data_IF_678656242006
#
_entry.id   IF_678656242006
#
_cell.length_a   1.000
_cell.length_b   1.000
_cell.length_c   1.000
_cell.angle_alpha   90.00
_cell.angle_beta   90.00
_cell.angle_gamma   90.00
#
_symmetry.space_group_name_H-M   'P 1'
#
loop_
_entity.id
_entity.type
_entity.pdbx_description
1 polymer ?
#
# COMPACT_ATOMS: atom_id res chain seq x y z
N UNK A 1 8.79 21.28 59.46
CA UNK A 1 9.16 21.37 57.98
C UNK A 1 9.72 20.22 57.92
N UNK A 2 9.13 19.07 57.37
CA UNK A 2 10.18 17.88 56.97
C UNK A 2 10.55 17.56 55.47
N UNK A 3 12.11 17.56 55.60
CA UNK A 3 13.05 15.97 55.26
C UNK A 3 12.94 17.23 53.34
N UNK A 4 13.96 17.46 53.00
CA UNK A 4 15.00 17.38 51.86
C UNK A 4 14.28 16.07 50.97
N UNK A 5 13.74 16.46 49.82
CA UNK A 5 13.52 15.58 48.70
C UNK A 5 14.76 15.82 47.74
N UNK A 6 16.40 14.91 48.08
CA UNK A 6 17.01 15.18 47.57
C UNK A 6 16.48 14.40 45.82
N UNK A 7 16.43 15.70 45.62
CA UNK A 7 16.31 15.67 43.63
C UNK A 7 17.52 14.88 43.10
N UNK A 8 18.04 14.24 43.18
CA UNK A 8 19.35 13.54 42.92
C UNK A 8 18.95 12.93 41.11
N UNK A 9 18.01 13.76 40.26
CA UNK A 9 17.06 13.19 38.99
C UNK A 9 17.28 14.24 38.25
N UNK A 10 17.35 14.15 37.06
CA UNK A 10 17.81 15.12 36.38
C UNK A 10 16.30 15.75 36.01
N UNK A 11 15.83 16.95 35.49
CA UNK A 11 15.08 17.70 35.39
C UNK A 11 14.35 17.44 34.56
N UNK A 12 12.84 17.31 34.26
CA UNK A 12 11.93 16.90 33.15
C UNK A 12 12.64 17.33 32.02
N UNK A 13 12.84 16.39 30.81
CA UNK A 13 13.14 15.84 29.93
C UNK A 13 14.84 16.10 29.65
N UNK A 14 15.16 15.93 30.97
CA UNK A 14 16.93 16.10 30.86
C UNK A 14 17.02 14.25 31.28
N UNK A 15 18.58 13.82 31.04
CA UNK A 15 19.26 12.79 31.29
C UNK A 15 20.82 12.78 31.10
N UNK A 16 21.48 11.71 31.33
CA UNK A 16 22.73 11.34 31.66
C UNK A 16 23.54 12.13 32.69
N UNK A 17 24.70 11.88 32.37
CA UNK A 17 25.78 12.32 33.52
C UNK A 17 25.48 14.04 33.55
N UNK A 18 25.15 14.60 34.61
CA UNK A 18 24.87 16.25 34.80
C UNK A 18 23.86 16.71 34.47
N UNK A 19 23.07 15.85 33.80
CA UNK A 19 21.85 16.73 33.21
C UNK A 19 22.01 17.44 31.60
N UNK A 20 22.70 17.30 31.15
CA UNK A 20 22.96 18.27 29.90
C UNK A 20 22.63 17.62 28.76
N UNK A 21 22.30 16.06 28.86
CA UNK A 21 21.12 15.69 27.54
C UNK A 21 20.05 15.80 27.83
N UNK A 22 19.38 15.73 26.49
CA UNK A 22 17.80 16.14 26.45
C UNK A 22 17.00 14.79 26.24
N UNK A 23 16.09 14.55 26.31
CA UNK A 23 14.68 13.81 25.83
C UNK A 23 14.45 13.90 24.59
N UNK A 24 14.45 12.71 23.89
CA UNK A 24 13.78 12.53 22.12
C UNK A 24 12.72 13.43 22.01
N UNK A 25 12.42 14.39 21.02
CA UNK A 25 11.12 14.94 21.11
C UNK A 25 9.97 13.56 20.44
N UNK A 26 10.90 12.81 20.33
CA UNK A 26 9.69 11.51 18.80
C UNK A 26 9.77 10.35 20.21
N UNK A 27 9.81 10.67 21.62
CA UNK A 27 9.31 9.97 23.03
C UNK A 27 7.90 9.63 22.65
N UNK A 28 7.50 8.71 22.97
CA UNK A 28 5.88 8.35 23.04
C UNK A 28 5.01 9.43 24.04
N UNK A 29 3.89 9.16 24.59
CA UNK A 29 3.70 10.20 25.39
C UNK A 29 3.34 11.48 25.72
N UNK A 30 2.68 12.22 26.45
CA UNK A 30 2.26 13.75 26.17
C UNK A 30 3.10 14.32 26.96
N UNK A 31 4.13 13.64 27.88
CA UNK A 31 5.28 14.51 28.31
C UNK A 31 6.79 14.36 28.11
N UNK A 32 6.88 13.50 27.00
CA UNK A 32 7.96 13.26 26.02
C UNK A 32 9.30 12.76 27.16
N UNK A 33 8.69 11.95 27.99
CA UNK A 33 9.87 11.81 28.57
C UNK A 33 10.41 10.41 28.93
N UNK A 34 11.92 10.75 28.99
CA UNK A 34 13.03 9.48 28.94
C UNK A 34 13.52 8.91 30.15
N UNK A 35 14.26 7.71 30.46
CA UNK A 35 15.09 7.51 31.63
C UNK A 35 16.17 8.06 31.67
N UNK A 36 15.67 8.76 32.58
CA UNK A 36 17.03 9.84 33.56
C UNK A 36 18.56 9.39 33.27
N UNK A 37 18.66 8.11 33.23
CA UNK A 37 19.90 7.60 33.06
C UNK A 37 20.64 7.32 31.69
N UNK A 38 19.98 6.64 30.98
CA UNK A 38 20.53 5.86 29.59
C UNK A 38 19.62 7.05 28.19
N UNK A 39 18.41 8.03 28.61
CA UNK A 39 17.42 8.80 27.96
C UNK A 39 16.66 7.66 27.05
N UNK A 40 16.13 6.61 27.11
CA UNK A 40 15.99 5.43 26.80
C UNK A 40 14.06 5.99 27.22
N UNK A 41 13.18 6.38 25.99
CA UNK A 41 11.87 6.47 25.91
C UNK A 41 11.00 6.22 26.82
N UNK A 42 10.61 6.30 27.96
CA UNK A 42 9.64 5.50 29.20
C UNK A 42 8.13 4.97 28.86
N UNK A 43 8.01 5.18 27.27
CA UNK A 43 6.69 4.86 26.85
C UNK A 43 7.04 4.61 25.12
N UNK A 44 8.10 4.28 25.19
CA UNK A 44 8.35 4.29 23.73
C UNK A 44 8.64 5.28 22.50
N UNK A 45 8.90 5.04 21.58
CA UNK A 45 8.84 5.72 20.15
C UNK A 45 7.26 6.33 19.74
N UNK A 46 7.27 7.43 18.90
CA UNK A 46 6.13 7.48 17.78
C UNK A 46 6.44 6.81 16.98
N UNK A 47 5.54 6.56 16.04
CA UNK A 47 5.55 5.36 15.40
C UNK A 47 6.41 6.38 14.10
N UNK A 48 7.12 5.64 13.21
CA UNK A 48 8.58 5.53 12.29
C UNK A 48 9.52 6.20 12.79
N UNK A 49 10.21 5.76 14.03
CA UNK A 49 11.54 6.11 14.73
C UNK A 49 11.68 4.71 15.58
N UNK A 50 13.11 4.51 15.27
CA UNK A 50 13.77 3.59 16.31
C UNK A 50 13.88 3.65 17.55
N UNK A 51 13.26 2.57 17.92
CA UNK A 51 13.83 2.09 19.69
C UNK A 51 15.35 2.24 20.01
N UNK A 52 15.61 2.68 21.69
CA UNK A 52 15.17 2.88 22.45
C UNK A 52 14.68 4.41 22.81
N UNK A 53 15.56 5.46 22.01
CA UNK A 53 15.90 6.77 22.15
C UNK A 53 15.00 7.32 20.97
N UNK A 54 14.50 6.86 20.00
CA UNK A 54 13.92 7.60 18.93
C UNK A 54 14.73 8.65 18.75
N UNK A 55 15.79 8.43 18.63
CA UNK A 55 16.67 10.07 17.57
C UNK A 55 16.84 9.63 16.25
N UNK A 56 16.43 8.50 15.43
CA UNK A 56 16.22 8.24 14.41
C UNK A 56 15.36 7.74 13.86
N UNK A 57 15.01 8.62 12.59
CA UNK A 57 13.55 7.35 11.95
C UNK A 57 13.96 6.11 11.24
N UNK A 58 13.44 5.42 10.89
CA UNK A 58 13.23 4.10 10.85
C UNK A 58 14.18 4.71 9.25
N UNK A 59 15.37 3.20 9.39
CA UNK A 59 16.00 3.29 8.17
C UNK A 59 14.97 2.51 6.72
N UNK A 60 16.29 3.24 5.98
CA UNK A 60 15.25 2.68 4.22
C UNK A 60 14.34 1.91 4.06
N UNK A 61 13.61 1.56 3.73
CA UNK A 61 12.75 -0.07 3.24
C UNK A 61 12.05 0.09 4.49
N UNK A 62 11.66 0.74 5.77
CA UNK A 62 11.22 0.17 7.08
C UNK A 62 10.37 1.07 7.18
N UNK A 63 9.14 0.64 7.70
CA UNK A 63 8.03 1.63 8.26
C UNK A 63 7.54 1.66 9.72
N UNK A 64 6.73 2.11 10.34
CA UNK A 64 5.60 2.07 11.48
C UNK A 64 6.01 1.97 12.60
N UNK A 65 5.71 1.58 13.71
CA UNK A 65 6.24 1.68 15.21
C UNK A 65 7.31 0.36 15.22
N UNK A 66 8.66 1.04 16.04
CA UNK A 66 9.63 -0.23 15.96
C UNK A 66 10.24 -0.23 14.41
N UNK A 67 10.38 0.10 13.44
CA UNK A 67 10.53 0.41 12.08
C UNK A 67 10.15 -1.65 11.89
N UNK A 68 9.01 -2.10 12.10
CA UNK A 68 9.10 -3.72 11.77
C UNK A 68 8.69 -3.79 10.77
N UNK A 69 8.02 -3.21 9.96
CA UNK A 69 7.30 -3.21 8.92
C UNK A 69 8.10 -2.80 7.27
N UNK A 70 7.70 -3.16 6.57
CA UNK A 70 8.60 -3.39 5.38
C UNK A 70 7.81 -2.61 4.09
N UNK A 71 8.29 -1.81 3.33
CA UNK A 71 8.10 -0.82 2.03
C UNK A 71 7.84 -2.14 1.06
N UNK A 72 6.64 -2.02 -0.07
CA UNK A 72 6.54 -2.22 -0.72
C UNK A 72 7.41 -2.78 -1.44
N UNK A 73 7.65 -3.75 -2.38
CA UNK A 73 8.74 -3.97 -3.06
C UNK A 73 7.74 -3.15 -5.29
N UNK A 74 6.31 -2.97 -4.97
CA UNK A 74 5.71 -2.33 -5.69
C UNK A 74 5.67 -1.10 -5.68
N UNK A 75 6.21 -0.42 -4.67
CA UNK A 75 6.18 1.31 -4.56
C UNK A 75 7.24 2.07 -5.77
N UNK A 76 6.23 2.59 -7.12
CA UNK A 76 7.07 3.36 -8.11
C UNK A 76 8.14 4.10 -7.91
N UNK A 77 9.05 4.44 -8.55
CA UNK A 77 10.15 5.08 -8.37
C UNK A 77 11.82 4.79 -8.12
N UNK A 78 12.38 5.63 -7.77
CA UNK A 78 13.87 4.94 -7.26
C UNK A 78 14.00 4.77 -5.85
N UNK A 79 14.22 3.71 -6.09
CA UNK A 79 14.90 3.39 -4.03
C UNK A 79 13.94 2.82 -3.43
N UNK A 80 12.59 2.23 -3.75
CA UNK A 80 11.69 1.28 -2.79
C UNK A 80 11.47 1.96 -1.59
N UNK A 81 11.20 3.28 -1.96
CA UNK A 81 11.17 4.55 -0.55
C UNK A 81 9.92 4.85 -0.22
N UNK A 82 9.35 4.25 1.04
CA UNK A 82 7.48 4.39 1.32
C UNK A 82 8.21 5.03 2.85
N UNK A 83 7.07 6.14 3.13
CA UNK A 83 7.01 7.01 3.98
C UNK A 83 7.27 6.17 5.57
N UNK A 84 8.47 6.75 5.93
CA UNK A 84 9.07 5.85 7.17
C UNK A 84 7.67 5.68 8.85
N UNK A 85 6.84 6.76 8.83
CA UNK A 85 5.62 6.80 9.27
C UNK A 85 4.02 5.73 8.80
N UNK A 86 4.22 5.76 7.41
CA UNK A 86 2.83 5.06 7.24
C UNK A 86 3.21 4.23 6.64
N UNK A 87 3.87 3.88 5.90
CA UNK A 87 3.95 3.23 4.32
C UNK A 87 3.82 3.62 3.24
N UNK A 88 3.28 4.67 3.31
CA UNK A 88 3.16 5.16 2.14
C UNK A 88 4.28 5.24 0.84
N UNK A 89 3.83 5.03 -0.47
CA UNK A 89 5.08 4.83 -1.42
C UNK A 89 5.12 6.38 -1.78
N UNK A 90 6.07 7.17 -2.18
CA UNK A 90 6.02 8.75 -2.16
C UNK A 90 5.91 8.84 -3.64
N UNK A 91 6.05 8.23 -4.85
CA UNK A 91 5.52 8.10 -6.38
C UNK A 91 4.56 7.19 -6.55
N UNK A 92 3.59 6.99 -5.62
CA UNK A 92 2.41 5.31 -6.17
C UNK A 92 3.31 4.32 -5.83
N UNK A 93 2.05 3.63 -7.12
CA UNK A 93 2.48 2.38 -7.20
C UNK A 93 2.45 1.84 -8.35
N UNK A 94 3.00 0.76 -8.97
CA UNK A 94 3.08 -0.15 -10.54
C UNK A 94 1.86 -0.53 -10.32
N UNK A 95 1.65 -0.73 -11.78
CA UNK A 95 0.61 -1.07 -12.21
C UNK A 95 -0.04 -2.43 -11.79
N UNK A 96 -0.95 -2.04 -11.45
CA UNK A 96 -1.65 -3.73 -10.99
C UNK A 96 -1.84 -3.83 -9.28
N UNK A 97 -0.91 -2.79 -8.63
CA UNK A 97 -1.28 -2.64 -7.24
C UNK A 97 -1.77 -1.61 -6.75
N UNK A 98 -2.49 -1.94 -5.08
CA UNK A 98 -3.21 -0.73 -4.31
C UNK A 98 -2.47 0.28 -3.52
N UNK A 99 -2.78 1.77 -4.10
CA UNK A 99 -2.73 2.56 -3.11
C UNK A 99 -2.93 2.71 -1.91
N UNK A 100 -2.18 3.35 -0.39
CA UNK A 100 -1.30 3.72 -0.83
C UNK A 100 0.07 3.17 -0.69
N UNK A 101 0.07 2.11 -0.02
CA UNK A 101 1.13 0.91 0.36
C UNK A 101 1.66 0.03 -0.74
N UNK A 102 0.70 -0.57 -1.70
CA UNK A 102 1.37 -0.73 -2.79
C UNK A 102 1.15 -2.25 -2.64
N UNK A 103 0.38 -2.38 -1.57
CA UNK A 103 0.01 -3.97 -1.23
C UNK A 103 -1.49 -3.71 -0.92
N UNK A 104 -2.41 -4.68 -1.09
CA UNK A 104 -2.39 -5.97 -1.84
C UNK A 104 -2.39 -6.02 -3.60
N UNK A 105 -2.13 -6.26 -4.22
CA UNK A 105 -2.52 -6.65 -5.51
C UNK A 105 -3.97 -5.88 -6.06
N UNK A 106 -4.33 -5.56 -7.39
CA UNK A 106 -5.82 -5.26 -7.29
C UNK A 106 -7.02 -6.36 -7.34
N UNK A 107 -8.10 -5.88 -6.52
CA UNK A 107 -8.88 -7.04 -6.48
C UNK A 107 -9.60 -7.76 -7.57
N UNK A 108 -9.57 -8.95 -7.46
CA UNK A 108 -10.44 -9.05 -8.88
C UNK A 108 -11.63 -8.60 -9.47
N UNK A 109 -11.57 -8.10 -10.48
CA UNK A 109 -12.27 -7.18 -11.28
C UNK A 109 -11.99 -6.15 -11.74
N UNK A 110 -10.87 -5.81 -11.33
CA UNK A 110 -10.36 -4.66 -11.25
C UNK A 110 -8.81 -4.56 -12.01
N UNK A 111 -8.26 -3.31 -13.01
CA UNK A 111 -6.62 -3.65 -13.85
C UNK A 111 -6.63 -2.11 -13.09
N UNK A 112 -5.27 -1.91 -13.91
CA UNK A 112 -4.89 -0.46 -14.40
C UNK A 112 -3.97 -0.17 -12.99
N UNK A 113 -3.45 1.56 -13.30
CA UNK A 113 -3.43 2.63 -12.26
C UNK A 113 -4.24 2.39 -11.43
N UNK A 114 -3.99 1.97 -9.90
CA UNK A 114 -4.58 2.30 -9.05
C UNK A 114 -6.02 1.64 -9.05
N UNK A 115 -6.15 0.32 -9.22
CA UNK A 115 -6.91 -0.46 -9.50
C UNK A 115 -8.16 0.84 -9.82
N UNK A 116 -7.58 1.63 -11.06
CA UNK A 116 -9.62 2.65 -11.56
C UNK A 116 -10.22 1.80 -12.88
N UNK A 117 -9.64 0.72 -13.38
CA UNK A 117 -10.08 0.48 -14.58
C UNK A 117 -10.92 -1.01 -14.46
N UNK A 118 -12.04 -1.11 -14.79
CA UNK A 118 -13.47 -2.16 -14.65
C UNK A 118 -12.77 -3.60 -15.83
N UNK A 119 -12.37 -4.56 -15.08
CA UNK A 119 -12.57 -5.80 -16.38
C UNK A 119 -13.70 -6.00 -17.12
N UNK A 120 -13.67 -6.32 -18.33
CA UNK A 120 -15.19 -6.79 -19.34
C UNK A 120 -16.00 -7.83 -17.93
N UNK A 121 -17.27 -8.01 -18.43
CA UNK A 121 -18.07 -8.95 -17.66
C UNK A 121 -18.13 -9.82 -18.64
N UNK A 122 -17.45 -9.81 -19.58
CA UNK A 122 -16.88 -10.82 -21.03
C UNK A 122 -15.65 -11.57 -20.46
N UNK A 123 -14.64 -11.31 -19.73
CA UNK A 123 -14.07 -12.25 -19.10
C UNK A 123 -14.73 -13.57 -18.79
N UNK A 124 -14.22 -14.27 -19.21
CA UNK A 124 -14.25 -16.12 -18.95
C UNK A 124 -13.73 -16.08 -17.10
N UNK A 125 -14.03 -17.47 -16.89
CA UNK A 125 -14.09 -17.30 -15.31
C UNK A 125 -14.25 -16.57 -14.30
N UNK A 126 -14.00 -16.55 -13.05
CA UNK A 126 -14.38 -16.36 -11.51
C UNK A 126 -14.52 -14.96 -11.84
N UNK A 127 -15.54 -14.14 -10.89
CA UNK A 127 -15.90 -13.02 -11.02
C UNK A 127 -15.67 -11.81 -12.19
N UNK A 128 -15.69 -12.41 -13.25
CA UNK A 128 -14.81 -11.65 -15.01
C UNK A 128 -13.36 -11.40 -14.51
N UNK A 129 -12.69 -11.92 -14.02
CA UNK A 129 -10.95 -11.37 -13.55
C UNK A 129 -10.17 -11.54 -14.61
N UNK A 130 -9.61 -10.27 -14.97
CA UNK A 130 -8.59 -9.90 -16.22
C UNK A 130 -7.16 -9.80 -15.42
N UNK A 131 -6.40 -9.74 -15.94
CA UNK A 131 -4.87 -9.50 -15.73
C UNK A 131 -4.61 -7.98 -14.99
N UNK A 132 -4.46 -7.86 -13.88
CA UNK A 132 -4.92 -6.60 -13.51
C UNK A 132 -3.54 -5.67 -13.54
N UNK A 133 -2.48 -5.94 -14.70
CA UNK A 133 -1.83 -4.69 -15.12
C UNK A 133 -2.40 -4.10 -16.14
N UNK A 134 -2.83 -5.30 -16.94
CA UNK A 134 -3.63 -4.48 -18.26
C UNK A 134 -4.58 -4.82 -19.05
N UNK A 135 -5.56 -5.66 -18.15
CA UNK A 135 -7.24 -5.82 -18.33
C UNK A 135 -7.29 -7.06 -18.72
N UNK A 136 -6.16 -7.62 -19.62
CA UNK A 136 -6.80 -8.56 -20.40
C UNK A 136 -7.03 -10.05 -19.77
N UNK A 137 -8.17 -10.41 -20.19
CA UNK A 137 -9.36 -11.97 -19.97
C UNK A 137 -8.08 -12.93 -20.44
N UNK A 138 -7.11 -13.75 -19.67
CA UNK A 138 -6.37 -14.93 -19.61
C UNK A 138 -6.76 -16.12 -19.39
N UNK A 139 -8.34 -16.14 -19.34
CA UNK A 139 -8.83 -17.67 -19.74
C UNK A 139 -10.13 -17.41 -21.32
N UNK A 140 -9.71 -16.41 -21.38
CA UNK A 140 -10.40 -15.96 -22.62
C UNK A 140 -11.87 -15.19 -22.23
N UNK A 141 -12.53 -15.07 -23.54
CA UNK A 141 -13.86 -14.57 -23.45
C UNK A 141 -15.11 -15.37 -23.50
N UNK A 142 -16.56 -14.91 -22.92
CA UNK A 142 -17.70 -15.58 -22.82
C UNK A 142 -18.27 -15.88 -24.74
N UNK A 143 -18.77 -16.74 -24.95
CA UNK A 143 -19.47 -16.87 -25.96
C UNK A 143 -19.93 -15.52 -27.16
N UNK A 144 -19.38 -14.90 -28.08
CA UNK A 144 -20.55 -14.23 -28.90
C UNK A 144 -19.15 -13.06 -28.69
N UNK A 145 -17.97 -12.93 -27.80
CA UNK A 145 -16.63 -11.49 -27.22
C UNK A 145 -15.93 -11.92 -27.98
N UNK A 146 -14.99 -11.48 -28.38
CA UNK A 146 -13.73 -11.07 -28.56
C UNK A 146 -12.68 -10.23 -28.18
N UNK A 147 -11.30 -10.47 -28.57
CA UNK A 147 -9.98 -9.77 -28.74
C UNK A 147 -9.69 -9.85 -27.46
N UNK A 148 -8.95 -9.01 -26.84
CA UNK A 148 -8.01 -9.09 -25.64
C UNK A 148 -8.85 -8.89 -24.18
N UNK A 149 -9.69 -7.66 -24.33
CA UNK A 149 -10.58 -7.00 -23.10
C UNK A 149 -11.79 -7.77 -23.84
N UNK A 150 -11.72 -8.73 -24.38
CA UNK A 150 -13.44 -9.26 -24.37
C UNK A 150 -14.41 -8.40 -24.82
N UNK A 151 -14.10 -7.22 -25.85
CA UNK A 151 -15.11 -6.04 -25.56
C UNK A 151 -15.72 -5.90 -27.01
N UNK A 152 -15.21 -6.63 -27.90
CA UNK A 152 -15.62 -6.76 -29.38
C UNK A 152 -16.74 -8.10 -29.63
N UNK A 153 -18.00 -7.19 -29.26
CA UNK A 153 -18.91 -8.50 -29.39
C UNK A 153 -20.19 -7.73 -30.08
N UNK A 154 -20.41 -7.32 -31.55
CA UNK A 154 -21.25 -7.50 -31.87
C UNK A 154 -21.08 -8.30 -33.62
N UNK A 155 -20.96 -9.12 -33.70
CA UNK A 155 -21.49 -9.60 -34.84
C UNK A 155 -22.60 -10.61 -34.49
N UNK A 156 -23.49 -9.91 -35.10
CA UNK A 156 -25.04 -11.15 -35.60
C UNK A 156 -24.91 -12.00 -36.43
N UNK A 157 -24.83 -13.17 -36.32
CA UNK A 157 -25.46 -13.75 -37.14
C UNK A 157 -26.10 -14.14 -37.58
N UNK A 158 -26.91 -13.19 -38.35
CA UNK A 158 -28.16 -13.32 -39.10
C UNK A 158 -28.38 -14.46 -39.35
N UNK A 159 -29.52 -15.19 -38.83
CA UNK A 159 -29.98 -16.42 -39.32
C UNK A 159 -31.12 -16.00 -40.28
N UNK A 160 -31.12 -15.42 -41.79
CA UNK A 160 -32.30 -15.23 -42.82
C UNK A 160 -32.53 -16.19 -43.08
N UNK A 161 -34.15 -16.57 -42.94
CA UNK A 161 -34.94 -17.30 -43.50
C UNK A 161 -35.32 -16.81 -44.67
N UNK A 162 -34.74 -17.32 -45.92
CA UNK A 162 -34.56 -17.06 -47.05
C UNK A 162 -35.39 -18.34 -47.45
N UNK A 163 -36.75 -18.33 -48.07
CA UNK A 163 -37.60 -19.83 -48.19
C UNK A 163 -37.16 -20.59 -48.64
N UNK A 164 -36.02 -20.47 -49.58
CA UNK A 164 -34.94 -21.83 -50.59
C UNK A 164 -33.48 -21.92 -49.79
N UNK A 165 -33.23 -21.28 -49.11
CA UNK A 165 -31.54 -21.49 -48.70
C UNK A 165 -31.14 -21.36 -47.24
N UNK A 166 -31.14 -22.40 -46.73
CA UNK A 166 -30.12 -22.14 -44.85
C UNK A 166 -28.59 -21.55 -45.35
N UNK A 167 -28.00 -20.50 -45.71
CA UNK A 167 -27.07 -20.28 -45.61
C UNK A 167 -26.42 -19.28 -44.33
N UNK A 168 -25.20 -19.17 -43.52
CA UNK A 168 -24.62 -18.36 -42.47
C UNK A 168 -24.32 -16.84 -43.57
N UNK A 169 -24.65 -15.82 -43.03
CA UNK A 169 -23.85 -14.37 -43.75
C UNK A 169 -23.46 -13.93 -42.14
N UNK A 170 -22.04 -13.44 -41.96
CA UNK A 170 -20.99 -12.55 -40.97
C UNK A 170 -21.48 -10.97 -41.69
N UNK A 171 -21.66 -10.37 -40.57
CA UNK A 171 -22.27 -8.94 -41.07
C UNK A 171 -21.11 -8.09 -39.63
N UNK A 172 -20.73 -7.52 -40.33
CA UNK A 172 -20.15 -5.95 -39.08
C UNK A 172 -20.78 -4.95 -39.31
N UNK A 173 -21.31 -4.52 -37.99
CA UNK A 173 -21.99 -3.73 -37.90
C UNK A 173 -20.99 -2.30 -37.54
#
# INVERSE_FOLDING_TARGET
MSREDLEDECPRKKYGLNCTKTCSKQCAGLDKECNKVDGSCNEGCETGYLAPLCSQPCPRGRYGSGCDQTCSVHCAGVDDECNYKTGSCHEGCEVGFQPPTCHPECPAGTYGQDCMMRCSNHCAGPDHACNRTDGSCDQGCEPGYHGRLCSDGKIRLVLEMQPTLFYKRIISL
#
